data_IF_175450196581
#
_entry.id   IF_175450196581
#
_cell.length_a   1.000
_cell.length_b   1.000
_cell.length_c   1.000
_cell.angle_alpha   90.00
_cell.angle_beta   90.00
_cell.angle_gamma   90.00
#
_symmetry.space_group_name_H-M   'P 1'
#
loop_
_entity.id
_entity.type
_entity.pdbx_description
1 polymer ?
#
# COMPACT_ATOMS: atom_id res chain seq x y z
N UNK A 1 8.59 28.22 51.85
CA UNK A 1 8.42 27.12 50.57
C UNK A 1 7.19 27.49 49.62
N UNK A 2 6.12 28.20 49.52
CA UNK A 2 5.06 28.37 48.76
C UNK A 2 5.25 29.96 48.10
N UNK A 3 6.87 30.78 48.86
CA UNK A 3 6.99 31.99 47.74
C UNK A 3 7.95 31.55 46.71
N UNK A 4 8.72 29.97 46.88
CA UNK A 4 9.77 29.68 45.63
C UNK A 4 9.01 29.10 44.83
N UNK A 5 8.01 28.13 44.99
CA UNK A 5 7.44 27.93 44.41
C UNK A 5 6.46 28.59 42.99
N UNK A 6 6.08 29.62 43.76
CA UNK A 6 4.87 30.65 43.06
C UNK A 6 6.15 31.78 42.09
N UNK A 7 7.72 32.04 42.70
CA UNK A 7 8.78 32.39 41.78
C UNK A 7 9.20 31.80 40.73
N UNK A 8 9.41 30.48 40.88
CA UNK A 8 9.20 29.66 39.76
C UNK A 8 8.16 29.26 38.70
N UNK A 9 7.06 29.03 39.00
CA UNK A 9 6.16 29.44 38.31
C UNK A 9 5.92 30.11 37.47
N UNK A 10 6.03 31.70 37.83
CA UNK A 10 5.89 32.80 37.21
C UNK A 10 7.58 33.05 36.22
N UNK A 11 8.61 32.45 36.34
CA UNK A 11 9.77 32.67 35.75
C UNK A 11 9.74 31.61 34.50
N UNK A 12 9.00 29.94 34.39
CA UNK A 12 8.49 29.42 33.66
C UNK A 12 7.60 29.95 32.74
N UNK A 13 6.00 30.95 33.20
CA UNK A 13 5.11 31.13 32.60
C UNK A 13 5.86 32.30 31.96
N UNK A 14 6.79 33.03 32.72
CA UNK A 14 7.24 34.64 31.66
C UNK A 14 8.31 34.15 30.56
N UNK A 15 8.98 32.54 30.74
CA UNK A 15 9.73 31.68 29.40
C UNK A 15 8.74 31.58 28.95
N UNK A 16 7.81 31.09 28.79
CA UNK A 16 6.75 30.51 27.93
C UNK A 16 6.24 32.11 27.04
N UNK A 17 5.85 32.66 27.61
CA UNK A 17 5.46 33.65 27.20
C UNK A 17 6.34 34.22 26.10
N UNK A 18 7.34 34.73 26.50
CA UNK A 18 8.70 34.85 25.59
C UNK A 18 8.64 33.95 24.47
N UNK A 19 9.11 32.92 24.51
CA UNK A 19 8.89 32.21 23.49
C UNK A 19 7.80 31.87 22.35
N UNK A 20 6.43 31.98 23.10
CA UNK A 20 5.90 32.02 22.39
C UNK A 20 5.50 33.59 21.32
N UNK A 21 5.87 34.43 22.17
CA UNK A 21 6.06 35.91 21.59
C UNK A 21 7.30 35.71 20.19
N UNK A 22 8.47 34.97 20.49
CA UNK A 22 9.83 34.94 19.62
C UNK A 22 9.32 33.96 18.52
N UNK A 23 8.29 32.94 18.80
CA UNK A 23 7.31 32.42 17.42
C UNK A 23 6.46 33.29 16.76
N UNK A 24 5.47 34.08 17.52
CA UNK A 24 4.94 34.98 17.11
C UNK A 24 5.63 36.02 15.53
N UNK A 25 6.74 36.60 16.51
CA UNK A 25 7.31 37.43 15.44
C UNK A 25 8.10 36.74 14.78
N UNK A 26 8.73 35.37 14.71
CA UNK A 26 9.34 34.32 13.54
C UNK A 26 8.22 34.29 12.55
N UNK A 27 6.83 34.06 12.94
CA UNK A 27 6.11 33.87 11.91
C UNK A 27 5.52 35.16 11.60
N UNK A 28 5.43 35.91 11.78
CA UNK A 28 5.23 37.70 11.56
C UNK A 28 6.22 38.60 10.78
N UNK A 29 7.27 38.02 11.03
CA UNK A 29 8.17 38.77 10.57
C UNK A 29 8.35 38.82 8.74
N UNK A 30 8.12 37.58 8.22
CA UNK A 30 8.11 37.32 6.84
C UNK A 30 6.99 38.27 6.08
N UNK A 31 6.09 38.34 7.44
CA UNK A 31 4.63 39.02 6.67
C UNK A 31 4.71 40.58 6.73
N UNK A 32 5.68 41.19 7.65
CA UNK A 32 5.51 42.22 7.88
C UNK A 32 7.40 42.94 7.02
N UNK A 33 8.05 41.83 7.12
CA UNK A 33 9.13 42.13 5.93
C UNK A 33 8.59 42.09 4.34
N UNK A 34 7.90 41.75 4.30
CA UNK A 34 6.76 41.44 3.09
C UNK A 34 5.94 42.89 2.89
N UNK A 35 5.62 43.42 4.02
CA UNK A 35 4.89 44.44 3.87
C UNK A 35 6.13 45.33 3.48
N UNK A 36 6.92 45.62 4.41
CA UNK A 36 8.17 47.04 3.70
C UNK A 36 8.34 46.98 2.29
N UNK A 37 8.77 45.68 1.63
CA UNK A 37 9.33 45.46 0.57
C UNK A 37 8.35 45.62 -0.71
N UNK A 38 7.09 45.77 -0.35
CA UNK A 38 5.48 45.92 -0.64
C UNK A 38 5.86 47.35 -1.51
N UNK A 39 6.26 48.43 -0.49
CA UNK A 39 6.40 49.71 -0.21
C UNK A 39 6.49 50.70 -1.05
N UNK A 40 7.89 50.07 -1.75
CA UNK A 40 9.07 50.99 -2.48
C UNK A 40 9.13 50.21 -4.32
N UNK A 41 8.47 49.01 -4.74
CA UNK A 41 8.53 48.19 -6.12
C UNK A 41 7.80 48.23 -6.70
N UNK A 42 7.87 48.70 -7.80
CA UNK A 42 6.59 48.58 -9.56
C UNK A 42 5.92 46.83 -9.57
N UNK A 43 4.50 47.27 -9.91
CA UNK A 43 3.68 46.38 -9.55
C UNK A 43 4.09 45.07 -10.46
N UNK A 44 5.13 45.25 -11.88
CA UNK A 44 5.64 44.28 -12.46
C UNK A 44 6.50 43.34 -12.07
N UNK A 45 6.66 43.80 -10.76
CA UNK A 45 7.50 42.84 -9.62
C UNK A 45 7.10 41.77 -9.05
N UNK A 46 6.13 42.49 -8.38
CA UNK A 46 5.02 42.32 -7.42
C UNK A 46 4.00 41.17 -8.16
N UNK A 47 3.25 41.39 -9.64
CA UNK A 47 2.28 40.50 -9.80
C UNK A 47 2.83 38.86 -10.11
N UNK A 48 3.71 38.96 -10.60
CA UNK A 48 4.63 37.39 -10.57
C UNK A 48 5.16 36.98 -9.45
N UNK A 49 4.98 37.30 -8.38
CA UNK A 49 5.63 36.99 -6.89
C UNK A 49 4.05 36.52 -6.30
N UNK A 50 3.40 37.43 -6.39
CA UNK A 50 2.04 37.01 -5.93
C UNK A 50 1.81 35.70 -6.72
N UNK A 51 1.83 35.43 -7.62
CA UNK A 51 0.90 34.91 -8.92
C UNK A 51 1.84 33.53 -8.40
N UNK A 52 3.33 33.28 -8.20
CA UNK A 52 4.06 32.30 -7.54
C UNK A 52 3.49 31.98 -6.19
N UNK A 53 3.70 32.91 -5.23
CA UNK A 53 2.93 32.27 -4.17
C UNK A 53 1.74 32.01 -3.91
N UNK A 54 0.72 32.04 -4.59
CA UNK A 54 -0.15 31.43 -5.06
C UNK A 54 -0.71 30.54 -5.19
N UNK A 55 0.19 30.41 -6.39
CA UNK A 55 0.43 28.75 -7.14
C UNK A 55 0.74 27.89 -6.28
N UNK A 56 1.49 28.27 -5.39
CA UNK A 56 2.54 27.22 -4.51
C UNK A 56 1.64 27.31 -3.06
N UNK A 57 0.89 28.03 -2.62
CA UNK A 57 -0.20 27.66 -2.04
C UNK A 57 -1.31 26.72 -2.07
N UNK A 58 -1.54 27.23 -3.12
CA UNK A 58 -3.07 25.91 -4.19
C UNK A 58 -2.07 24.44 -4.35
N UNK A 59 -1.17 24.47 -4.89
CA UNK A 59 -0.36 23.39 -4.50
C UNK A 59 -0.41 23.00 -3.26
N UNK A 60 0.76 23.37 -2.19
CA UNK A 60 -0.03 23.11 -0.92
C UNK A 60 -1.16 21.99 -0.46
N UNK A 61 -2.11 23.57 -0.52
CA UNK A 61 -3.87 23.08 -0.39
C UNK A 61 -3.81 21.33 -1.17
N UNK A 62 -3.42 21.31 -2.14
CA UNK A 62 -3.56 20.30 -2.98
C UNK A 62 -3.25 18.47 -2.57
N UNK A 63 -1.92 19.03 -1.99
CA UNK A 63 -0.82 18.40 -2.00
C UNK A 63 -1.42 17.87 -0.54
N UNK A 64 -1.84 18.56 0.88
CA UNK A 64 -2.42 18.48 2.08
C UNK A 64 -4.10 17.86 1.43
N UNK A 65 -4.84 17.53 0.70
CA UNK A 65 -6.09 17.59 0.47
C UNK A 65 -5.78 16.39 0.12
N UNK A 66 -4.88 15.36 -0.93
CA UNK A 66 -4.62 14.24 -1.58
C UNK A 66 -4.29 13.73 -0.67
N UNK A 67 -3.24 13.55 0.10
CA UNK A 67 -2.64 13.10 1.44
C UNK A 67 -3.64 12.42 2.78
N UNK A 68 -4.38 13.77 3.12
CA UNK A 68 -5.81 13.63 4.32
C UNK A 68 -6.51 12.71 4.25
N UNK A 69 -6.93 12.57 2.68
CA UNK A 69 -8.74 12.27 1.66
C UNK A 69 -8.28 10.93 1.43
N UNK A 70 -8.71 9.63 1.95
CA UNK A 70 -8.70 8.92 1.38
C UNK A 70 -10.00 8.34 0.69
N UNK A 71 -10.15 8.31 -0.39
CA UNK A 71 -11.05 7.99 -0.90
C UNK A 71 -11.23 6.73 -1.64
N UNK A 72 -12.41 5.62 -1.53
CA UNK A 72 -13.31 4.20 -1.92
C UNK A 72 -12.50 3.39 -0.85
N UNK A 73 -11.70 3.78 0.37
CA UNK A 73 -11.23 2.97 1.14
C UNK A 73 -12.22 2.18 1.98
N UNK A 74 -11.86 0.54 1.95
CA UNK A 74 -12.93 -0.10 2.20
C UNK A 74 -12.30 -1.25 2.76
N UNK A 75 -11.89 -1.55 4.23
CA UNK A 75 -11.23 -2.94 4.66
C UNK A 75 -11.74 -4.08 4.19
N UNK A 76 -13.06 -4.10 3.79
CA UNK A 76 -14.06 -5.25 3.40
C UNK A 76 -14.11 -5.81 2.51
N UNK A 77 -13.18 -4.61 1.00
CA UNK A 77 -13.41 -4.34 -0.35
C UNK A 77 -13.72 -5.97 -1.26
N UNK A 78 -12.18 -7.21 -0.46
CA UNK A 78 -13.06 -8.47 -1.75
C UNK A 78 -14.12 -8.89 -1.34
N UNK A 79 -15.27 -8.33 -0.41
CA UNK A 79 -16.65 -8.69 -0.94
C UNK A 79 -17.61 -8.76 -1.78
N UNK A 80 -16.60 -7.56 -2.51
CA UNK A 80 -17.33 -6.96 -4.04
C UNK A 80 -16.89 -7.92 -4.94
N UNK A 81 -16.41 -8.50 -4.71
CA UNK A 81 -15.81 -9.67 -5.79
C UNK A 81 -16.97 -11.57 -5.90
N UNK A 82 -17.75 -11.17 -4.66
CA UNK A 82 -18.51 -12.60 -4.90
C UNK A 82 -17.88 -13.60 -5.02
N UNK A 83 -16.81 -14.21 -4.43
CA UNK A 83 -15.63 -15.08 -4.65
C UNK A 83 -16.26 -16.38 -4.64
N UNK A 84 -17.09 -16.22 -3.79
CA UNK A 84 -18.24 -17.34 -3.85
C UNK A 84 -19.20 -17.78 -4.22
N UNK A 85 -19.47 -16.84 -5.87
CA UNK A 85 -20.16 -17.46 -6.80
C UNK A 85 -19.49 -18.03 -7.71
N UNK A 86 -18.02 -17.83 -7.81
CA UNK A 86 -17.26 -18.69 -8.64
C UNK A 86 -17.10 -19.97 -8.47
N UNK A 87 -17.95 -21.00 -9.23
CA UNK A 87 -17.72 -22.37 -9.23
C UNK A 87 -16.59 -23.60 -10.02
N UNK A 88 -15.49 -23.17 -10.53
CA UNK A 88 -14.90 -23.29 -11.48
C UNK A 88 -13.32 -22.06 -10.86
N UNK A 89 -12.05 -23.28 -10.85
CA UNK A 89 -10.95 -22.64 -10.90
C UNK A 89 -10.55 -21.59 -12.14
N UNK A 90 -9.57 -20.96 -12.02
CA UNK A 90 -9.19 -19.90 -12.87
C UNK A 90 -8.15 -20.61 -13.43
N UNK A 91 -8.76 -20.44 -15.31
CA UNK A 91 -7.95 -21.46 -16.48
C UNK A 91 -9.23 -23.20 -17.00
N UNK A 92 -10.12 -23.35 -16.27
CA UNK A 92 -10.99 -23.88 -16.21
C UNK A 92 -11.72 -23.26 -17.49
N UNK A 93 -12.47 -24.22 -18.22
CA UNK A 93 -13.09 -23.91 -19.35
C UNK A 93 -14.94 -24.01 -18.58
N UNK A 94 -15.52 -22.88 -19.27
CA UNK A 94 -16.84 -22.57 -18.89
C UNK A 94 -17.92 -23.62 -19.55
N UNK A 95 -18.76 -24.26 -18.93
CA UNK A 95 -19.92 -24.44 -19.49
C UNK A 95 -21.08 -23.43 -20.45
N UNK A 96 -20.97 -24.20 -21.56
CA UNK A 96 -21.71 -23.25 -22.81
C UNK A 96 -23.12 -22.62 -21.68
N UNK A 97 -23.75 -21.23 -22.13
CA UNK A 97 -24.98 -20.85 -21.15
C UNK A 97 -25.86 -21.72 -21.80
N UNK A 98 -26.59 -22.03 -20.81
CA UNK A 98 -28.17 -22.77 -20.92
C UNK A 98 -28.01 -23.96 -21.70
N UNK A 99 -27.95 -25.14 -21.37
CA UNK A 99 -29.05 -26.66 -21.49
C UNK A 99 -28.57 -26.50 -23.09
N UNK A 100 -27.47 -26.04 -23.92
CA UNK A 100 -27.61 -26.55 -25.10
C UNK A 100 -25.67 -27.20 -25.22
N UNK A 101 -25.82 -28.32 -25.88
CA UNK A 101 -24.30 -29.06 -26.18
C UNK A 101 -23.81 -27.59 -27.02
N UNK A 102 -22.70 -27.28 -26.47
CA UNK A 102 -21.79 -26.72 -27.05
C UNK A 102 -21.49 -27.12 -28.73
N UNK A 103 -21.85 -26.03 -29.62
CA UNK A 103 -21.92 -26.38 -31.02
C UNK A 103 -20.40 -26.77 -31.31
N UNK A 104 -20.16 -27.53 -32.24
CA UNK A 104 -19.13 -27.64 -32.53
C UNK A 104 -18.11 -26.08 -33.21
N UNK A 105 -17.64 -25.82 -32.49
CA UNK A 105 -16.95 -24.19 -33.22
C UNK A 105 -17.07 -22.95 -32.55
N UNK A 106 -17.65 -22.92 -30.73
CA UNK A 106 -18.30 -22.06 -30.33
C UNK A 106 -17.11 -21.39 -29.71
N UNK A 107 -16.94 -20.44 -29.52
CA UNK A 107 -15.51 -19.74 -28.91
C UNK A 107 -15.65 -20.59 -27.77
N UNK A 108 -14.49 -21.12 -27.24
CA UNK A 108 -14.21 -21.64 -25.81
C UNK A 108 -14.05 -20.52 -24.52
N UNK A 109 -14.61 -20.34 -23.93
CA UNK A 109 -14.73 -19.41 -22.62
C UNK A 109 -14.22 -20.55 -21.25
N UNK A 110 -13.15 -19.50 -20.49
CA UNK A 110 -12.47 -19.97 -19.74
C UNK A 110 -12.57 -19.08 -18.21
N UNK A 111 -12.64 -19.66 -17.28
CA UNK A 111 -12.49 -18.73 -15.93
C UNK A 111 -11.35 -17.96 -15.72
N UNK A 112 -12.09 -16.48 -15.61
CA UNK A 112 -10.54 -15.73 -15.56
C UNK A 112 -9.81 -15.79 -14.16
N UNK A 113 -8.89 -15.35 -13.77
CA UNK A 113 -8.05 -14.96 -12.35
C UNK A 113 -8.50 -14.21 -11.79
N UNK A 114 -8.84 -14.53 -10.48
CA UNK A 114 -9.46 -13.18 -9.29
C UNK A 114 -8.23 -12.62 -9.33
N UNK A 115 -7.03 -13.52 -8.55
CA UNK A 115 -5.77 -12.52 -7.91
C UNK A 115 -5.41 -11.69 -9.39
N UNK A 116 -5.60 -11.80 -10.62
CA UNK A 116 -5.08 -10.61 -11.42
C UNK A 116 -5.78 -9.34 -11.36
N UNK A 117 -7.31 -9.99 -11.33
CA UNK A 117 -8.33 -8.96 -11.05
C UNK A 117 -7.91 -7.77 -9.87
N UNK A 118 -7.86 -8.51 -8.89
CA UNK A 118 -7.23 -7.68 -7.46
C UNK A 118 -6.14 -6.98 -7.56
N UNK A 119 -5.54 -8.14 -8.15
CA UNK A 119 -4.18 -7.05 -8.64
C UNK A 119 -3.91 -5.67 -9.70
N UNK A 120 -4.78 -6.18 -9.95
CA UNK A 120 -4.87 -4.84 -11.24
C UNK A 120 -5.98 -4.19 -10.57
N UNK A 121 -6.62 -3.70 -9.53
CA UNK A 121 -7.66 -3.31 -8.69
C UNK A 121 -6.78 -2.79 -7.89
N UNK A 122 -6.30 -3.13 -7.07
CA UNK A 122 -5.36 -2.20 -6.25
C UNK A 122 -4.62 -1.67 -7.17
N UNK A 123 -3.86 -1.76 -7.43
CA UNK A 123 -3.10 -0.57 -8.66
C UNK A 123 -3.66 0.20 -9.22
N UNK A 124 -5.05 0.11 -9.35
CA UNK A 124 -6.17 1.01 -10.21
C UNK A 124 -6.87 2.02 -8.65
N UNK A 125 -6.56 1.17 -7.30
CA UNK A 125 -7.10 2.10 -6.25
C UNK A 125 -5.93 3.17 -6.00
N UNK A 126 -4.88 3.05 -5.75
CA UNK A 126 -3.47 3.22 -5.26
C UNK A 126 -3.34 4.66 -6.79
N UNK A 127 -3.46 4.25 -7.77
CA UNK A 127 -2.78 5.27 -8.92
C UNK A 127 -3.53 6.53 -9.45
N UNK A 128 -5.00 5.75 -9.84
CA UNK A 128 -6.17 6.31 -10.51
C UNK A 128 -7.40 6.82 -9.49
N UNK A 129 -7.61 6.32 -8.51
CA UNK A 129 -8.33 6.48 -7.54
C UNK A 129 -7.91 7.39 -6.45
N UNK A 130 -6.69 7.27 -6.31
CA UNK A 130 -6.02 7.76 -5.46
C UNK A 130 -4.61 8.11 -5.89
N UNK A 131 -4.70 9.78 -6.11
CA UNK A 131 -2.79 10.39 -6.57
C UNK A 131 -2.25 9.66 -5.62
N UNK A 132 -0.80 9.07 -6.55
CA UNK A 132 0.40 8.32 -6.22
C UNK A 132 0.76 8.99 -5.22
N UNK A 133 1.60 9.30 -4.03
CA UNK A 133 1.90 10.75 -3.61
C UNK A 133 3.74 10.52 -3.50
N UNK A 134 4.09 9.30 -3.07
CA UNK A 134 5.45 9.57 -3.92
C UNK A 134 6.26 10.18 -4.60
N UNK A 135 5.20 9.98 -5.73
CA UNK A 135 5.66 10.86 -7.29
C UNK A 135 5.27 12.30 -7.09
N UNK A 136 4.56 12.89 -6.30
CA UNK A 136 4.19 14.38 -6.37
C UNK A 136 5.61 15.36 -6.28
N UNK A 137 5.24 16.18 -6.67
CA UNK A 137 6.26 17.48 -6.75
C UNK A 137 6.78 17.67 -5.48
N UNK A 138 5.85 17.88 -4.55
CA UNK A 138 6.03 18.62 -3.22
C UNK A 138 6.51 17.61 -2.13
N UNK A 139 5.85 16.37 -2.37
CA UNK A 139 6.45 15.22 -1.85
C UNK A 139 8.08 14.95 -1.80
N UNK A 140 8.73 15.42 -3.13
CA UNK A 140 9.72 15.20 -3.35
C UNK A 140 10.57 16.53 -2.67
N UNK A 141 10.07 17.29 -2.95
CA UNK A 141 10.93 18.81 -2.26
C UNK A 141 11.05 18.80 -0.75
N UNK A 142 9.94 17.81 -0.11
CA UNK A 142 9.93 17.59 1.43
C UNK A 142 9.54 19.30 2.25
N UNK A 143 9.50 19.01 3.22
CA UNK A 143 9.58 20.07 4.18
C UNK A 143 10.70 20.75 4.10
N UNK A 144 11.08 21.92 4.12
CA UNK A 144 12.60 22.54 3.75
C UNK A 144 13.73 21.67 3.56
N UNK A 145 13.94 20.95 2.72
CA UNK A 145 15.13 19.61 2.39
C UNK A 145 14.78 18.48 3.04
N UNK A 146 13.80 18.44 4.08
CA UNK A 146 13.80 17.40 4.94
C UNK A 146 12.40 16.48 4.35
N UNK A 147 12.77 14.87 3.91
CA UNK A 147 11.85 14.39 3.22
C UNK A 147 10.58 14.14 4.53
N UNK A 148 9.24 13.73 3.41
CA UNK A 148 7.72 14.01 4.16
C UNK A 148 8.39 12.87 5.28
N UNK A 149 8.76 11.45 4.71
CA UNK A 149 8.69 10.35 5.39
C UNK A 149 9.89 10.36 6.54
N UNK A 150 10.83 11.15 6.85
CA UNK A 150 11.02 11.81 8.30
C UNK A 150 10.13 12.58 9.03
N UNK A 151 9.13 12.99 8.61
CA UNK A 151 7.94 14.11 9.11
C UNK A 151 6.81 13.45 9.50
N UNK A 152 6.43 13.50 10.97
CA UNK A 152 4.81 13.34 11.33
C UNK A 152 4.12 13.30 10.67
N UNK A 153 4.15 13.80 9.17
CA UNK A 153 2.71 14.16 8.68
C UNK A 153 2.86 14.21 7.44
N UNK A 154 1.44 13.61 7.01
CA UNK A 154 2.07 13.76 4.84
C UNK A 154 1.74 12.57 4.50
N UNK A 155 3.01 11.44 5.37
CA UNK A 155 3.63 10.45 4.37
C UNK A 155 2.84 9.26 5.07
N UNK A 156 1.77 8.90 5.80
CA UNK A 156 0.73 7.79 6.26
C UNK A 156 0.29 7.01 4.95
N UNK A 157 -0.23 7.80 4.02
CA UNK A 157 -1.17 7.24 3.16
C UNK A 157 0.15 6.88 1.43
N UNK A 158 1.62 7.64 1.83
CA UNK A 158 2.20 7.04 0.71
C UNK A 158 2.61 5.62 1.09
N UNK A 159 3.11 5.39 2.75
CA UNK A 159 3.61 4.14 3.59
C UNK A 159 2.38 3.23 3.35
N UNK A 160 1.17 3.75 3.22
CA UNK A 160 0.42 2.78 2.65
C UNK A 160 0.21 2.28 1.34
N UNK A 161 0.29 3.04 0.42
CA UNK A 161 0.80 3.19 -1.20
C UNK A 161 1.29 1.60 -1.63
N UNK A 162 3.08 2.17 -1.01
CA UNK A 162 4.32 1.31 -0.80
C UNK A 162 3.51 0.04 -0.17
N UNK A 163 3.17 -0.24 0.72
CA UNK A 163 3.06 -1.29 1.13
C UNK A 163 2.16 -2.18 0.39
N UNK A 164 0.87 -1.50 0.07
CA UNK A 164 0.01 -2.64 -0.98
C UNK A 164 0.59 -2.79 -2.08
N UNK A 165 1.63 -1.76 -2.93
CA UNK A 165 2.26 -1.72 -3.99
C UNK A 165 3.45 -3.26 -3.63
N UNK A 166 4.24 -3.33 -2.58
CA UNK A 166 5.34 -4.35 -2.66
C UNK A 166 4.64 -5.93 -2.49
N UNK A 167 2.84 -6.25 -2.12
CA UNK A 167 2.23 -7.02 -2.42
C UNK A 167 2.52 -7.22 -4.02
N UNK A 168 1.82 -6.61 -4.88
CA UNK A 168 1.25 -6.27 -6.03
C UNK A 168 2.49 -6.78 -6.52
N UNK A 169 3.48 -6.24 -6.54
CA UNK A 169 4.89 -6.23 -7.19
C UNK A 169 4.93 -8.49 -7.16
N UNK A 170 5.13 -8.52 -6.22
CA UNK A 170 5.47 -9.80 -5.81
C UNK A 170 4.63 -11.04 -6.13
N UNK A 171 2.97 -10.52 -5.85
CA UNK A 171 2.49 -11.31 -6.98
C UNK A 171 2.49 -11.66 -8.12
N UNK A 172 3.01 -10.33 -9.17
CA UNK A 172 3.03 -10.03 -10.28
C UNK A 172 4.09 -10.80 -10.68
N UNK A 173 5.69 -11.00 -9.50
CA UNK A 173 6.59 -11.90 -10.16
C UNK A 173 6.10 -13.08 -10.39
N UNK A 174 5.23 -14.06 -8.74
CA UNK A 174 4.76 -15.09 -9.21
C UNK A 174 3.96 -15.54 -10.57
N UNK A 175 2.89 -14.26 -10.84
CA UNK A 175 2.19 -14.64 -12.24
C UNK A 175 2.77 -14.79 -12.63
N UNK A 176 3.80 -14.21 -13.60
CA UNK A 176 5.18 -14.45 -14.91
C UNK A 176 5.84 -15.84 -14.39
N UNK A 177 6.39 -16.31 -13.46
CA UNK A 177 6.85 -17.08 -12.98
C UNK A 177 6.82 -18.64 -12.51
N UNK A 178 5.49 -18.84 -11.88
CA UNK A 178 4.90 -20.45 -11.18
C UNK A 178 3.31 -20.29 -11.73
N UNK A 179 2.69 -18.96 -11.96
CA UNK A 179 1.15 -19.19 -11.79
C UNK A 179 0.57 -19.35 -13.73
N UNK A 180 1.63 -18.07 -13.94
CA UNK A 180 0.65 -18.37 -15.43
C UNK A 180 1.17 -18.87 -16.57
N UNK A 181 1.57 -19.70 -16.30
CA UNK A 181 2.54 -20.97 -17.33
C UNK A 181 2.68 -22.01 -16.59
N UNK A 182 3.29 -23.07 -17.03
CA UNK A 182 3.69 -24.70 -17.02
C UNK A 182 5.10 -24.59 -16.94
N UNK A 183 5.47 -24.56 -15.70
CA UNK A 183 7.34 -24.75 -15.94
C UNK A 183 8.13 -25.61 -16.62
N UNK A 184 8.51 -24.90 -17.12
CA UNK A 184 9.70 -25.85 -18.13
C UNK A 184 8.87 -26.00 -19.55
N UNK A 185 7.34 -26.14 -19.67
CA UNK A 185 7.51 -26.54 -21.05
C UNK A 185 6.73 -25.65 -21.54
N UNK A 186 6.11 -24.52 -21.39
CA UNK A 186 5.08 -23.34 -21.97
C UNK A 186 6.36 -21.91 -21.96
N UNK A 187 6.45 -20.99 -22.69
CA UNK A 187 6.68 -19.92 -22.88
C UNK A 187 6.04 -18.40 -21.69
N UNK A 188 7.03 -17.82 -21.66
CA UNK A 188 6.34 -16.40 -20.56
C UNK A 188 5.41 -15.86 -21.36
N UNK A 189 4.09 -15.86 -20.45
CA UNK A 189 3.24 -14.57 -21.24
C UNK A 189 3.93 -12.87 -21.23
N UNK A 190 3.84 -12.63 -22.76
CA UNK A 190 4.76 -11.18 -22.81
C UNK A 190 3.87 -9.88 -22.09
N UNK A 191 1.86 -10.15 -21.86
CA UNK A 191 1.83 -9.20 -21.10
C UNK A 191 2.07 -9.05 -19.65
N UNK A 192 2.08 -10.47 -19.27
CA UNK A 192 1.98 -10.49 -17.59
C UNK A 192 3.69 -10.21 -17.37
N UNK A 193 4.66 -10.30 -18.52
CA UNK A 193 5.97 -10.20 -18.33
C UNK A 193 6.45 -8.27 -18.72
N UNK A 194 5.39 -7.88 -19.20
CA UNK A 194 5.51 -6.23 -19.00
C UNK A 194 4.73 -5.57 -17.80
N UNK A 195 3.42 -6.24 -17.10
CA UNK A 195 2.98 -5.72 -16.37
C UNK A 195 4.05 -6.25 -14.58
N UNK A 196 4.94 -6.83 -14.67
CA UNK A 196 5.82 -7.13 -13.86
C UNK A 196 7.19 -6.23 -13.85
N UNK A 197 7.24 -5.97 -14.79
CA UNK A 197 8.30 -4.95 -15.44
C UNK A 197 8.08 -3.74 -14.87
N UNK A 198 6.81 -3.25 -15.24
CA UNK A 198 6.32 -2.24 -15.02
C UNK A 198 5.74 -1.83 -13.43
N UNK A 199 5.60 -2.73 -12.75
CA UNK A 199 5.45 -2.81 -11.65
C UNK A 199 6.74 -2.60 -10.87
N UNK A 200 7.15 -3.56 -11.02
CA UNK A 200 9.02 -3.37 -10.26
C UNK A 200 9.60 -1.67 -10.74
N UNK A 201 8.64 -1.23 -11.13
CA UNK A 201 9.70 0.19 -11.87
C UNK A 201 9.46 1.35 -9.96
N UNK A 202 10.23 1.88 -10.51
CA UNK A 202 10.69 2.86 -9.01
C UNK A 202 10.23 3.91 -8.41
N UNK A 203 9.39 3.64 -7.07
CA UNK A 203 7.97 4.09 -6.70
C UNK A 203 8.32 5.59 -6.24
N UNK A 204 9.67 5.91 -6.20
CA UNK A 204 9.40 7.19 -5.75
C UNK A 204 10.00 8.06 -7.47
N UNK A 205 9.92 8.01 -8.47
CA UNK A 205 9.96 8.36 -10.05
C UNK A 205 9.14 9.57 -10.55
N UNK A 206 9.60 10.86 -10.72
CA UNK A 206 8.36 11.51 -10.91
C UNK A 206 9.42 12.32 -11.97
N UNK A 207 8.83 13.47 -12.96
CA UNK A 207 9.12 14.43 -13.93
C UNK A 207 10.44 14.28 -14.23
N UNK A 208 11.55 14.42 -13.30
CA UNK A 208 12.87 14.88 -13.40
C UNK A 208 13.57 14.08 -12.47
N UNK A 209 14.86 13.84 -12.42
CA UNK A 209 16.26 13.02 -12.05
C UNK A 209 17.35 13.60 -12.20
N UNK A 210 17.91 13.29 -10.71
CA UNK A 210 19.30 14.47 -11.17
C UNK A 210 20.29 12.86 -11.53
N UNK A 211 19.96 11.40 -11.73
CA UNK A 211 20.81 10.32 -11.86
C UNK A 211 19.65 9.46 -12.28
N UNK A 212 19.99 9.16 -13.73
CA UNK A 212 20.39 10.26 -15.04
C UNK A 212 19.75 11.24 -14.74
N UNK A 213 20.43 12.32 -15.18
CA UNK A 213 20.39 14.29 -15.30
C UNK A 213 19.24 14.16 -16.66
N UNK A 214 17.66 14.54 -16.30
CA UNK A 214 17.05 14.76 -17.36
C UNK A 214 15.38 14.33 -16.97
N UNK A 215 14.57 14.87 -18.17
CA UNK A 215 13.23 14.16 -17.96
C UNK A 215 12.59 12.97 -17.45
N UNK A 216 12.07 12.19 -16.87
CA UNK A 216 11.84 10.87 -16.67
C UNK A 216 10.21 10.93 -16.85
N UNK A 217 9.99 10.16 -17.22
CA UNK A 217 8.46 9.44 -17.19
C UNK A 217 7.95 9.02 -15.79
N UNK A 218 7.09 9.52 -14.96
CA UNK A 218 6.32 9.56 -13.39
C UNK A 218 5.87 8.18 -13.42
N UNK A 219 6.34 7.65 -12.17
CA UNK A 219 5.60 6.22 -11.66
C UNK A 219 4.62 5.87 -11.87
N UNK A 220 3.45 6.99 -11.31
CA UNK A 220 2.04 6.47 -11.98
C UNK A 220 1.61 6.00 -13.66
N UNK A 221 2.50 6.45 -14.92
CA UNK A 221 2.28 5.74 -16.10
C UNK A 221 2.63 4.46 -15.87
N UNK A 222 3.37 4.09 -15.25
CA UNK A 222 4.28 3.06 -15.33
C UNK A 222 3.23 1.42 -14.58
N UNK A 223 2.73 2.09 -13.82
CA UNK A 223 1.44 1.41 -12.78
C UNK A 223 0.18 1.18 -13.36
N UNK A 224 0.12 2.15 -14.46
CA UNK A 224 -1.15 2.44 -15.47
C UNK A 224 -1.24 1.58 -16.55
N UNK A 225 0.06 1.58 -17.01
CA UNK A 225 0.33 0.48 -18.02
C UNK A 225 0.33 -0.83 -17.71
N UNK A 226 1.08 -1.15 -15.85
CA UNK A 226 0.84 -2.25 -15.70
C UNK A 226 -0.37 -2.70 -15.30
N UNK A 227 -1.61 -1.81 -15.20
CA UNK A 227 -3.02 -2.36 -14.77
C UNK A 227 -3.46 -2.46 -16.37
N UNK A 228 -3.14 -2.50 -17.37
CA UNK A 228 -3.99 -2.71 -18.76
C UNK A 228 -3.59 -3.39 -19.33
N UNK A 229 -1.62 -4.31 -18.97
CA UNK A 229 -1.09 -5.51 -18.79
C UNK A 229 -1.85 -6.64 -18.49
N UNK A 230 -2.12 -6.47 -17.30
CA UNK A 230 -2.54 -7.55 -15.87
C UNK A 230 -4.12 -7.79 -16.85
N UNK A 231 -4.62 -6.77 -16.67
CA UNK A 231 -6.35 -7.42 -17.84
C UNK A 231 -6.19 -7.56 -18.91
N UNK A 232 -5.40 -7.18 -19.96
CA UNK A 232 -4.97 -8.01 -21.12
C UNK A 232 -4.44 -9.60 -21.15
N UNK A 233 -3.95 -9.99 -20.14
CA UNK A 233 -3.72 -11.31 -19.71
C UNK A 233 -5.02 -11.98 -19.31
N UNK A 234 -5.86 -11.57 -18.65
CA UNK A 234 -7.47 -11.68 -17.91
C UNK A 234 -8.44 -12.23 -19.10
N UNK A 235 -7.97 -10.88 -20.23
CA UNK A 235 -8.95 -10.99 -20.90
C UNK A 235 -8.68 -12.37 -22.00
N UNK A 236 -7.41 -12.69 -22.59
CA UNK A 236 -6.49 -13.99 -22.76
C UNK A 236 -7.09 -15.22 -22.35
N UNK A 237 -6.85 -15.02 -20.74
CA UNK A 237 -7.31 -16.28 -20.16
C UNK A 237 -8.58 -16.75 -20.20
N UNK A 238 -9.76 -15.76 -20.24
CA UNK A 238 -10.82 -15.55 -20.54
C UNK A 238 -10.97 -16.41 -21.97
N UNK A 239 -10.44 -16.17 -22.52
CA UNK A 239 -10.68 -16.82 -24.03
C UNK A 239 -9.84 -18.02 -24.79
N UNK A 240 -9.29 -18.98 -23.35
CA UNK A 240 -8.46 -20.06 -23.22
C UNK A 240 -7.05 -19.61 -23.93
N UNK A 241 -6.47 -18.89 -24.22
CA UNK A 241 -5.50 -18.20 -25.33
C UNK A 241 -4.67 -18.21 -24.32
N UNK A 242 -4.25 -18.03 -22.86
CA UNK A 242 -3.45 -18.05 -22.41
C UNK A 242 -3.77 -19.33 -21.07
N UNK A 243 -3.05 -19.63 -20.59
CA UNK A 243 -2.72 -20.64 -19.78
C UNK A 243 -2.92 -19.91 -17.58
N UNK A 244 -2.94 -20.44 -17.13
CA UNK A 244 -2.90 -20.46 -15.74
C UNK A 244 -2.81 -22.01 -15.05
N UNK A 245 -1.53 -22.09 -14.15
CA UNK A 245 -0.79 -23.80 -13.62
C UNK A 245 -1.68 -23.47 -12.32
N UNK A 246 -3.13 -24.14 -12.11
CA UNK A 246 -3.62 -24.42 -10.85
C UNK A 246 -3.10 -24.85 -10.09
N UNK A 247 -1.83 -25.86 -10.19
CA UNK A 247 -1.10 -26.97 -9.24
C UNK A 247 -1.13 -26.44 -7.86
N UNK A 248 -1.06 -27.49 -7.20
CA UNK A 248 -0.84 -27.39 -5.42
C UNK A 248 0.57 -27.13 -5.38
N UNK A 249 1.38 -27.36 -6.01
CA UNK A 249 3.03 -26.70 -5.71
C UNK A 249 3.56 -25.45 -5.75
N UNK A 250 2.54 -24.91 -6.84
CA UNK A 250 2.68 -23.53 -7.48
C UNK A 250 1.49 -22.40 -5.93
N UNK A 251 0.68 -23.30 -5.64
CA UNK A 251 -0.16 -22.30 -4.44
C UNK A 251 1.20 -22.38 -3.73
N UNK A 252 1.39 -23.80 -2.91
CA UNK A 252 2.45 -23.76 -1.82
C UNK A 252 3.55 -22.89 -1.68
N UNK A 253 4.44 -22.46 -3.40
CA UNK A 253 5.22 -21.31 -3.46
C UNK A 253 4.72 -20.07 -3.03
N UNK A 254 3.57 -19.94 -3.29
CA UNK A 254 2.72 -18.63 -3.15
C UNK A 254 2.71 -18.12 -1.98
N UNK A 255 1.69 -19.06 -1.25
CA UNK A 255 1.65 -19.19 0.25
C UNK A 255 2.68 -18.82 0.85
N UNK A 256 3.96 -19.54 0.48
CA UNK A 256 5.36 -19.88 1.15
C UNK A 256 5.59 -18.45 0.96
N UNK A 257 5.69 -17.66 0.03
CA UNK A 257 6.78 -16.30 -0.09
C UNK A 257 5.92 -14.97 0.53
N UNK A 258 4.23 -15.05 0.66
CA UNK A 258 3.62 -14.09 1.35
C UNK A 258 3.64 -14.43 2.83
N UNK A 259 3.80 -15.68 3.40
CA UNK A 259 4.53 -15.85 4.60
C UNK A 259 6.10 -14.99 4.96
N UNK A 260 6.87 -15.20 4.09
CA UNK A 260 8.06 -15.08 4.26
C UNK A 260 8.18 -13.45 4.32
N UNK A 261 7.40 -12.51 3.08
CA UNK A 261 7.24 -11.47 3.54
C UNK A 261 6.45 -10.68 4.69
N UNK A 262 5.29 -11.38 5.27
CA UNK A 262 4.68 -10.99 6.75
C UNK A 262 5.80 -11.44 7.21
N UNK A 263 6.80 -12.38 7.69
CA UNK A 263 7.69 -12.40 8.51
C UNK A 263 8.58 -11.40 8.79
N UNK A 264 9.23 -10.77 7.64
CA UNK A 264 10.14 -10.03 7.75
C UNK A 264 9.25 -8.25 7.66
N UNK A 265 8.03 -8.23 7.63
CA UNK A 265 7.52 -7.33 7.93
C UNK A 265 7.25 -6.96 9.83
N UNK A 266 6.83 -8.14 10.19
CA UNK A 266 6.96 -8.54 11.55
C UNK A 266 8.22 -8.17 12.42
N UNK A 267 9.46 -8.58 12.01
CA UNK A 267 10.64 -8.31 12.45
C UNK A 267 10.68 -7.14 12.80
N UNK A 268 10.75 -6.39 11.08
CA UNK A 268 10.49 -4.81 10.99
C UNK A 268 9.48 -4.04 12.01
N UNK A 269 8.62 -4.22 12.22
CA UNK A 269 7.55 -3.84 13.63
C UNK A 269 7.79 -4.08 14.61
N UNK A 270 8.87 -5.08 15.05
CA UNK A 270 9.02 -5.90 16.39
C UNK A 270 10.46 -5.10 16.85
N UNK A 271 11.66 -4.98 16.11
CA UNK A 271 12.59 -3.88 15.68
C UNK A 271 12.24 -2.38 16.67
N UNK A 272 11.23 -2.18 15.69
CA UNK A 272 11.49 -0.51 15.82
C UNK A 272 10.48 -0.74 17.02
N UNK A 273 9.47 -1.59 17.43
CA UNK A 273 9.11 -1.39 19.00
C UNK A 273 10.15 -1.52 19.91
N UNK A 274 10.76 -2.05 19.84
CA UNK A 274 12.07 -2.51 21.24
C UNK A 274 12.88 -1.15 20.89
N UNK A 275 13.51 -0.32 19.74
CA UNK A 275 14.70 0.20 19.88
C UNK A 275 14.02 1.47 19.90
N UNK A 276 13.01 2.13 19.59
CA UNK A 276 12.44 3.22 19.75
C UNK A 276 11.09 3.86 20.24
N UNK A 277 10.58 3.47 21.38
CA UNK A 277 9.65 3.22 22.22
C UNK A 277 9.19 4.90 23.05
N UNK A 278 9.16 5.89 21.88
CA UNK A 278 8.72 7.16 21.99
C UNK A 278 7.69 7.57 22.28
N UNK A 279 6.79 6.59 22.28
CA UNK A 279 4.98 6.85 21.95
C UNK A 279 4.54 7.46 20.87
N UNK A 280 3.45 8.60 21.15
CA UNK A 280 3.27 9.78 20.28
C UNK A 280 4.29 10.16 19.52
N UNK A 281 5.15 9.92 20.26
CA UNK A 281 6.37 11.17 19.46
C UNK A 281 7.08 10.24 18.63
N UNK A 282 6.64 8.83 17.98
CA UNK A 282 8.29 8.59 17.41
C UNK A 282 7.24 8.79 16.34
N UNK A 283 7.82 9.55 15.26
CA UNK A 283 7.60 10.35 13.57
C UNK A 283 7.90 9.33 12.72
N UNK A 284 8.18 7.93 12.77
CA UNK A 284 8.76 6.77 12.40
C UNK A 284 7.32 5.70 12.33
N UNK A 285 6.84 5.72 13.48
CA UNK A 285 5.61 4.44 14.14
C UNK A 285 4.63 4.51 13.10
N UNK A 286 4.26 5.36 12.42
CA UNK A 286 2.89 5.40 11.98
C UNK A 286 3.34 5.06 10.49
N UNK A 287 4.23 5.42 9.77
CA UNK A 287 4.78 5.03 8.78
C UNK A 287 4.76 3.57 8.46
N UNK A 288 5.33 2.80 9.40
CA UNK A 288 6.03 1.60 9.23
C UNK A 288 4.34 0.56 10.04
N UNK A 289 3.47 1.45 10.40
CA UNK A 289 2.06 0.95 10.78
C UNK A 289 1.67 0.73 9.40
N UNK A 290 1.40 1.91 8.57
CA UNK A 290 0.87 1.81 7.68
C UNK A 290 1.30 1.63 6.12
N UNK A 291 1.93 1.27 6.10
CA UNK A 291 3.13 0.09 5.36
C UNK A 291 2.94 -1.28 5.90
N UNK A 292 2.78 -1.92 7.08
CA UNK A 292 2.40 -3.36 7.55
C UNK A 292 0.66 -3.23 6.94
N UNK A 293 0.21 -2.61 7.31
CA UNK A 293 -1.39 -2.28 7.13
C UNK A 293 -1.76 -2.35 5.46
N UNK A 294 -1.27 -1.91 4.77
CA UNK A 294 -1.11 -1.61 3.46
C UNK A 294 -0.75 -2.98 2.70
N UNK A 295 0.39 -3.80 3.17
CA UNK A 295 0.70 -5.83 3.06
C UNK A 295 -0.38 -6.06 3.33
N UNK A 296 -1.06 -5.85 4.45
CA UNK A 296 -2.04 -6.82 5.31
C UNK A 296 -3.29 -6.50 4.01
N UNK A 297 -3.60 -5.30 3.75
CA UNK A 297 -4.71 -4.93 3.18
C UNK A 297 -4.63 -5.65 1.17
N UNK A 298 -3.19 -5.78 0.93
CA UNK A 298 -3.60 -6.38 -0.12
C UNK A 298 -3.04 -7.31 -0.22
N UNK A 299 -2.61 -8.61 0.71
CA UNK A 299 -2.58 -9.72 0.88
C UNK A 299 -4.00 -10.36 1.13
N UNK A 300 -5.11 -9.72 2.03
CA UNK A 300 -6.49 -10.28 2.46
C UNK A 300 -6.83 -10.17 1.06
N UNK A 301 -6.74 -9.66 0.12
CA UNK A 301 -7.63 -9.40 -1.08
C UNK A 301 -6.78 -10.58 -2.16
N UNK A 302 -5.89 -10.36 -2.10
CA UNK A 302 -4.85 -11.33 -2.88
C UNK A 302 -4.83 -13.01 -2.52
N UNK A 303 -5.22 -13.24 -1.33
CA UNK A 303 -5.43 -14.91 -0.50
C UNK A 303 -7.13 -14.46 -0.72
N UNK A 304 -7.89 -13.98 -0.57
CA UNK A 304 -9.23 -14.39 -1.13
C UNK A 304 -9.80 -14.51 -2.46
N UNK A 305 -9.00 -13.55 -3.14
CA UNK A 305 -9.00 -14.72 -4.96
C UNK A 305 -8.28 -15.28 -5.16
N UNK A 306 -6.93 -16.09 -4.60
CA UNK A 306 -6.31 -16.78 -4.56
C UNK A 306 -7.18 -18.18 -4.33
N UNK A 307 -8.03 -18.44 -3.00
CA UNK A 307 -8.91 -19.00 -2.47
C UNK A 307 -9.83 -19.41 -3.79
N UNK A 308 -10.06 -18.34 -4.57
CA UNK A 308 -10.89 -18.56 -5.51
C UNK A 308 -10.59 -19.56 -6.53
N UNK A 309 -9.30 -18.75 -7.28
CA UNK A 309 -8.48 -19.22 -8.30
C UNK A 309 -8.49 -20.71 -8.03
N UNK A 310 -7.64 -21.04 -6.60
CA UNK A 310 -6.87 -22.49 -6.56
C UNK A 310 -8.35 -23.44 -5.74
N UNK A 311 -9.70 -23.49 -6.05
CA UNK A 311 -10.49 -23.67 -4.91
C UNK A 311 -10.38 -25.01 -4.97
N UNK A 312 -10.08 -25.75 -6.04
CA UNK A 312 -9.73 -27.02 -6.19
C UNK A 312 -8.99 -27.55 -5.89
N UNK A 313 -7.94 -27.34 -5.73
CA UNK A 313 -6.74 -27.84 -4.86
C UNK A 313 -6.66 -27.43 -3.29
N UNK A 314 -7.88 -26.81 -2.71
CA UNK A 314 -7.89 -26.17 -1.58
C UNK A 314 -9.32 -27.54 -1.04
N UNK A 315 -10.33 -27.51 -2.01
CA UNK A 315 -10.75 -28.90 -1.84
C UNK A 315 -10.09 -30.29 -1.73
N UNK A 316 -9.31 -30.65 -2.41
CA UNK A 316 -8.60 -31.75 -2.73
C UNK A 316 -7.48 -32.03 -1.21
N UNK A 317 -7.07 -30.13 -0.96
CA UNK A 317 -6.13 -30.85 0.42
C UNK A 317 -6.79 -30.48 1.40
N UNK A 318 -7.62 -30.69 1.85
CA UNK A 318 -8.73 -30.23 2.87
C UNK A 318 -8.19 -29.28 3.16
N UNK A 319 -7.86 -27.87 2.79
CA UNK A 319 -7.11 -26.87 3.79
C UNK A 319 -8.43 -25.71 3.67
N UNK A 320 -9.22 -25.70 3.14
CA UNK A 320 -10.83 -25.08 3.24
C UNK A 320 -10.79 -23.94 4.44
N UNK A 321 -11.10 -25.06 6.06
CA UNK A 321 -11.02 -24.83 7.17
C UNK A 321 -9.58 -23.49 7.56
N UNK A 322 -8.66 -24.02 7.29
CA UNK A 322 -7.58 -23.22 7.69
C UNK A 322 -7.25 -22.13 6.49
N UNK A 323 -7.93 -22.29 5.43
CA UNK A 323 -7.73 -21.09 4.63
C UNK A 323 -8.50 -19.93 5.04
N UNK A 324 -10.06 -20.24 5.32
CA UNK A 324 -11.46 -19.40 5.56
C UNK A 324 -11.00 -18.71 7.43
N UNK A 325 -10.21 -19.65 8.01
CA UNK A 325 -9.67 -18.90 9.17
C UNK A 325 -8.30 -17.76 9.02
N UNK A 326 -7.69 -18.49 7.97
CA UNK A 326 -6.33 -17.39 7.51
C UNK A 326 -6.96 -15.91 6.99
N UNK A 327 -8.17 -16.05 6.39
CA UNK A 327 -9.16 -14.65 6.01
C UNK A 327 -9.70 -13.75 7.16
N UNK A 328 -10.58 -14.97 8.02
CA UNK A 328 -11.03 -14.19 9.28
C UNK A 328 -9.86 -13.01 10.09
N UNK A 329 -8.66 -13.82 9.81
CA UNK A 329 -7.52 -13.15 10.90
C UNK A 329 -6.91 -12.12 10.37
N UNK A 330 -6.98 -11.83 8.81
CA UNK A 330 -6.64 -10.99 8.10
C UNK A 330 -7.79 -9.89 8.12
N UNK A 331 -8.71 -10.17 8.26
CA UNK A 331 -10.06 -9.09 8.63
C UNK A 331 -10.02 -8.36 9.65
N UNK A 332 -9.67 -9.46 10.82
CA UNK A 332 -9.33 -9.11 12.56
C UNK A 332 -8.27 -7.88 12.33
N UNK A 333 -7.10 -8.13 12.20
CA UNK A 333 -6.44 -7.36 11.75
C UNK A 333 -6.44 -5.58 10.85
N UNK A 334 -7.59 -5.86 9.93
CA UNK A 334 -7.56 -4.75 9.28
C UNK A 334 -8.14 -3.56 9.88
N UNK A 335 -9.46 -4.51 11.06
CA UNK A 335 -9.80 -3.86 12.35
C UNK A 335 -9.29 -2.43 12.93
N UNK A 336 -8.07 -2.90 12.90
CA UNK A 336 -7.23 -1.83 13.79
C UNK A 336 -6.65 -0.57 13.18
N UNK A 337 -8.03 0.23 13.17
CA UNK A 337 -7.59 1.82 12.60
C UNK A 337 -7.18 2.56 13.86
N UNK A 338 -6.67 2.87 14.73
CA UNK A 338 -6.20 3.93 15.44
C UNK A 338 -5.88 4.88 14.79
N UNK A 339 -6.84 6.43 15.22
CA UNK A 339 -6.89 7.62 14.81
C UNK A 339 -5.65 8.59 14.94
N UNK A 340 -4.77 7.60 15.89
CA UNK A 340 -3.09 8.31 16.51
C UNK A 340 -2.48 6.99 16.70
N UNK A 341 -1.53 6.99 16.00
CA UNK A 341 -0.48 5.62 15.96
C UNK A 341 0.87 6.05 17.59
N UNK A 342 0.87 5.08 17.87
CA UNK A 342 1.31 5.14 19.04
C UNK A 342 2.33 4.09 19.21
N UNK A 343 3.47 4.03 19.42
CA UNK A 343 4.82 3.35 19.82
C UNK A 343 5.45 3.64 21.04
N UNK A 344 4.36 2.95 22.03
CA UNK A 344 4.57 2.88 23.52
C UNK A 344 5.53 1.45 23.98
N UNK A 345 6.64 1.84 25.14
CA UNK A 345 6.99 0.39 25.58
C UNK A 345 5.31 -1.11 25.65
N UNK A 346 5.84 -1.51 25.62
CA UNK A 346 5.11 -3.22 25.49
C UNK A 346 4.40 -3.46 27.24
N UNK A 347 5.26 -2.93 28.58
CA UNK A 347 4.81 -2.85 29.51
C UNK A 347 4.02 -1.43 29.80
N UNK A 348 4.08 -0.62 29.12
CA UNK A 348 2.84 0.99 29.54
C UNK A 348 1.74 0.89 29.54
N UNK A 349 1.32 0.97 30.89
CA UNK A 349 -0.46 1.42 30.91
C UNK A 349 -0.77 2.81 30.40
N UNK A 350 -0.33 3.63 29.69
CA UNK A 350 -1.03 4.76 29.61
C UNK A 350 -0.69 4.92 27.58
N UNK A 351 0.33 4.15 27.42
CA UNK A 351 0.75 4.61 25.88
C UNK A 351 0.52 2.79 25.06
N UNK A 352 -0.43 2.90 23.96
CA UNK A 352 -0.50 1.58 23.64
C UNK A 352 0.46 1.30 22.55
N UNK A 353 1.06 0.20 22.25
CA UNK A 353 2.17 -0.43 21.80
C UNK A 353 1.39 -0.90 20.22
N UNK A 354 0.81 0.05 19.52
CA UNK A 354 -0.03 0.02 18.18
C UNK A 354 1.16 -1.25 16.92
N UNK A 355 2.27 -0.68 17.37
CA UNK A 355 3.40 -1.74 16.17
C UNK A 355 3.52 -3.08 16.50
N UNK A 356 3.62 -3.12 18.58
CA UNK A 356 3.85 -4.62 18.75
C UNK A 356 2.34 -5.36 18.66
N UNK A 357 0.78 -4.63 18.42
CA UNK A 357 -0.38 -4.94 18.35
C UNK A 357 -0.13 -5.50 16.93
N UNK A 358 0.25 -4.93 15.95
CA UNK A 358 0.01 -5.30 14.84
C UNK A 358 1.01 -6.37 14.01
N UNK A 359 2.41 -6.11 14.80
CA UNK A 359 3.50 -7.35 14.45
C UNK A 359 2.37 -8.64 15.50
N UNK A 360 1.72 -8.57 16.24
CA UNK A 360 0.95 -10.34 17.08
C UNK A 360 -0.15 -10.61 15.95
N UNK A 361 -0.85 -9.69 15.13
CA UNK A 361 -1.77 -10.02 13.93
C UNK A 361 -1.07 -10.58 12.91
N UNK A 362 -0.06 -10.12 12.29
CA UNK A 362 1.11 -10.45 11.24
C UNK A 362 1.28 -11.90 11.94
N UNK A 363 1.96 -12.21 12.82
CA UNK A 363 2.48 -13.12 13.11
C UNK A 363 1.49 -13.88 13.33
N UNK A 364 0.44 -13.98 13.62
CA UNK A 364 -0.89 -15.14 13.56
C UNK A 364 -1.42 -15.28 12.07
N UNK A 365 -1.42 -14.52 11.31
CA UNK A 365 -1.38 -14.52 9.96
C UNK A 365 -0.57 -15.57 8.67
N UNK A 366 0.88 -15.60 9.81
CA UNK A 366 2.00 -15.93 9.17
C UNK A 366 1.85 -17.54 9.06
N UNK A 367 1.95 -17.53 10.89
CA UNK A 367 1.47 -19.10 11.45
C UNK A 367 0.04 -19.76 10.94
N UNK A 368 -0.90 -18.95 10.73
CA UNK A 368 -1.81 -19.87 9.96
C UNK A 368 -1.59 -20.15 8.30
N UNK A 369 -0.49 -19.35 7.58
CA UNK A 369 -0.11 -19.75 6.23
C UNK A 369 0.94 -21.06 6.29
N UNK A 370 1.80 -20.79 7.58
CA UNK A 370 2.59 -21.88 7.42
C UNK A 370 2.15 -23.13 8.09
N UNK A 371 0.90 -23.33 8.93
CA UNK A 371 0.47 -24.16 8.71
C UNK A 371 -0.23 -25.11 7.12
N UNK A 372 -1.24 -24.05 7.07
CA UNK A 372 -1.18 -24.82 5.64
C UNK A 372 -0.38 -25.23 4.32
N UNK A 373 0.68 -24.40 4.54
CA UNK A 373 1.69 -25.04 3.81
C UNK A 373 1.79 -26.34 4.10
N UNK A 374 2.31 -26.64 5.11
CA UNK A 374 2.42 -27.83 5.56
C UNK A 374 1.41 -29.08 5.16
N UNK A 375 0.11 -27.94 5.15
CA UNK A 375 -1.03 -29.38 4.76
C UNK A 375 -0.64 -29.56 2.86
N UNK A 376 -0.75 -28.36 2.77
CA UNK A 376 0.17 -28.41 1.04
C UNK A 376 1.50 -29.61 0.73
N UNK A 377 1.88 -29.86 1.06
CA UNK A 377 2.90 -31.05 1.23
C UNK A 377 4.40 -30.26 1.36
N UNK A 378 4.51 -28.66 1.69
CA UNK A 378 5.39 -28.49 2.03
C UNK A 378 6.16 -28.89 3.85
N UNK A 379 7.26 -29.15 3.30
CA UNK A 379 8.47 -30.10 4.24
C UNK A 379 8.94 -29.06 4.88
#
# INVERSE_FOLDING_TARGET
MLDSITALFRRMVGAIARWLGLVFVWITWPLLAAHGWYRQRNWLIKLPVVAFVTLLALLYIYFIWQTQIWTGFNPAYPDVYKFSDRKLSAGQELPAPSGQQAAAGAPKTCQTSAIVDVAADLTDFNVNQNAWISSMVLYKLGLFGMSWDDTPFLDNKASFQRGVNSVVRRTSAELVDTIGRVRGTSGINSDLQKARGNLQFDESSWYFGLHPFGPKTPTPSYYRAAIANLRSFNADLGTCKALFDGRADNLLQFVDHIANDLGSTADILAKRAADHSYGWLDTRADDRFWFAYGQLYATYGILSAAGADFQQVIAERNVGTLWTGTITQLQAALRIQPAIISNGPEDSSFMPSHLATMGFHILRVRSSLVEIRTVLGGR
#
